data_IF_598406373570
#
_entry.id   IF_598406373570
#
_cell.length_a   1.000
_cell.length_b   1.000
_cell.length_c   1.000
_cell.angle_alpha   90.00
_cell.angle_beta   90.00
_cell.angle_gamma   90.00
#
_symmetry.space_group_name_H-M   'P 1'
#
loop_
_entity.id
_entity.type
_entity.pdbx_description
1 polymer ?
#
# COMPACT_ATOMS: atom_id res chain seq x y z
N UNK A 1 -24.87 11.60 22.44
CA UNK A 1 -24.79 12.42 21.57
C UNK A 1 -23.92 12.04 19.94
N UNK A 2 -24.42 11.87 19.20
CA UNK A 2 -23.63 11.86 17.72
C UNK A 2 -23.22 12.97 17.17
N UNK A 3 -21.89 13.47 17.36
CA UNK A 3 -21.83 14.93 17.10
C UNK A 3 -21.70 14.36 15.40
N UNK A 4 -22.87 15.43 14.82
CA UNK A 4 -22.74 15.62 13.15
C UNK A 4 -21.57 15.77 12.47
N UNK A 5 -20.96 15.04 12.07
CA UNK A 5 -19.72 15.58 11.42
C UNK A 5 -19.82 17.11 10.35
N UNK A 6 -18.91 18.18 10.84
CA UNK A 6 -18.69 19.28 10.13
C UNK A 6 -18.73 19.46 9.22
N UNK A 7 -19.54 19.68 7.98
CA UNK A 7 -19.91 19.55 7.04
C UNK A 7 -18.10 19.64 6.21
N UNK A 8 -17.72 20.35 6.15
CA UNK A 8 -15.78 20.17 5.80
C UNK A 8 -15.40 18.67 6.13
N UNK A 9 -15.63 18.12 7.24
CA UNK A 9 -14.98 16.83 8.00
C UNK A 9 -15.21 15.56 6.92
N UNK A 10 -16.75 15.65 6.89
CA UNK A 10 -17.29 14.56 5.58
C UNK A 10 -16.77 15.02 4.19
N UNK A 11 -16.32 16.49 3.60
CA UNK A 11 -15.90 16.37 2.77
C UNK A 11 -14.74 15.52 2.38
N UNK A 12 -13.74 16.02 3.33
CA UNK A 12 -12.36 15.20 3.27
C UNK A 12 -12.46 14.13 3.58
N UNK A 13 -13.21 13.35 4.50
CA UNK A 13 -13.31 11.86 4.37
C UNK A 13 -13.67 11.26 3.77
N UNK A 14 -15.11 11.55 2.36
CA UNK A 14 -15.38 10.95 1.59
C UNK A 14 -14.69 11.59 0.42
N UNK A 15 -14.01 12.56 0.15
CA UNK A 15 -12.53 12.56 -0.99
C UNK A 15 -11.52 11.72 -0.64
N UNK A 16 -11.07 11.47 0.60
CA UNK A 16 -10.12 11.05 0.90
C UNK A 16 -9.73 9.11 0.62
N UNK A 17 -11.45 8.70 1.17
CA UNK A 17 -11.74 7.32 0.31
C UNK A 17 -12.16 7.18 -0.75
N UNK A 18 -12.90 8.37 -1.30
CA UNK A 18 -13.00 8.26 -2.49
C UNK A 18 -11.86 8.03 -3.84
N UNK A 19 -10.80 8.75 -3.17
CA UNK A 19 -9.70 8.35 -3.92
C UNK A 19 -9.21 6.89 -4.71
N UNK A 20 -8.55 6.47 -4.03
CA UNK A 20 -8.02 4.80 -4.25
C UNK A 20 -8.70 4.19 -5.04
N UNK A 21 -10.32 4.12 -4.58
CA UNK A 21 -11.50 3.41 -5.68
C UNK A 21 -11.54 3.97 -7.10
N UNK A 22 -11.45 5.33 -7.22
CA UNK A 22 -11.05 5.91 -8.56
C UNK A 22 -10.18 5.88 -9.34
N UNK A 23 -9.14 6.05 -8.81
CA UNK A 23 -7.69 5.86 -9.28
C UNK A 23 -7.65 4.30 -10.28
N UNK A 24 -8.10 3.40 -8.93
CA UNK A 24 -8.42 2.02 -9.56
C UNK A 24 -9.05 1.53 -10.65
N UNK A 25 -10.53 2.35 -10.54
CA UNK A 25 -11.23 2.19 -11.77
C UNK A 25 -10.28 2.69 -12.80
N UNK A 26 -9.55 4.06 -12.62
CA UNK A 26 -9.62 4.48 -13.94
C UNK A 26 -8.06 3.93 -14.64
N UNK A 27 -6.97 2.80 -13.97
CA UNK A 27 -5.80 1.85 -14.38
C UNK A 27 -6.76 0.41 -14.61
N UNK A 28 -7.93 0.66 -14.29
CA UNK A 28 -8.53 -1.12 -14.79
C UNK A 28 -8.97 -0.87 -16.06
N UNK A 29 -8.91 0.14 -17.00
CA UNK A 29 -9.57 0.02 -18.35
C UNK A 29 -8.72 -0.46 -19.28
N UNK A 30 -7.48 -0.71 -18.47
CA UNK A 30 -6.31 -1.61 -19.40
C UNK A 30 -6.71 -2.77 -19.26
N UNK A 31 -7.38 -3.63 -18.16
CA UNK A 31 -7.67 -4.26 -17.61
C UNK A 31 -6.60 -5.35 -16.65
N UNK A 32 -6.82 -6.30 -16.10
CA UNK A 32 -6.17 -6.57 -14.87
C UNK A 32 -5.20 -7.58 -15.53
N UNK A 33 -3.78 -7.97 -15.01
CA UNK A 33 -2.90 -8.49 -15.46
C UNK A 33 -2.92 -10.12 -15.13
N UNK A 34 -2.48 -10.86 -15.84
CA UNK A 34 -2.79 -12.64 -15.15
C UNK A 34 -2.07 -12.79 -14.00
N UNK A 35 -2.88 -13.66 -13.28
CA UNK A 35 -2.20 -13.58 -11.71
C UNK A 35 -1.02 -14.19 -11.49
N UNK A 36 0.21 -14.02 -11.50
CA UNK A 36 1.58 -14.99 -11.28
C UNK A 36 1.73 -14.85 -9.66
N UNK A 37 2.73 -16.10 -9.57
CA UNK A 37 2.78 -15.93 -7.90
C UNK A 37 4.54 -15.96 -7.90
N UNK A 38 4.94 -15.86 -7.07
CA UNK A 38 6.78 -16.12 -6.76
C UNK A 38 7.60 -17.11 -7.03
N UNK A 39 6.66 -18.38 -7.18
CA UNK A 39 6.72 -19.60 -8.05
C UNK A 39 6.85 -19.47 -9.24
N UNK A 40 6.33 -18.92 -10.04
CA UNK A 40 5.93 -18.44 -11.68
C UNK A 40 8.17 -18.68 -11.87
N UNK A 41 7.92 -19.43 -13.00
CA UNK A 41 9.45 -19.16 -13.93
C UNK A 41 9.95 -18.24 -14.09
N UNK A 42 11.08 -17.28 -13.40
CA UNK A 42 11.55 -16.04 -13.67
C UNK A 42 12.90 -16.54 -14.44
N UNK A 43 13.14 -17.01 -15.71
CA UNK A 43 14.26 -16.79 -16.69
C UNK A 43 15.14 -15.95 -15.94
N UNK A 44 14.91 -14.49 -15.92
CA UNK A 44 15.79 -13.27 -15.93
C UNK A 44 16.56 -13.37 -14.35
N UNK A 45 15.71 -13.74 -13.32
CA UNK A 45 16.01 -13.87 -12.11
C UNK A 45 17.40 -15.02 -12.08
N UNK A 46 16.71 -16.18 -12.55
CA UNK A 46 17.67 -17.59 -12.94
C UNK A 46 19.44 -17.42 -14.13
N UNK A 47 18.95 -16.51 -14.63
CA UNK A 47 19.98 -16.28 -15.02
C UNK A 47 21.46 -15.51 -14.30
N UNK A 48 20.26 -14.32 -13.26
CA UNK A 48 21.12 -13.90 -12.55
C UNK A 48 22.03 -14.46 -11.46
N UNK A 49 21.21 -15.33 -11.37
CA UNK A 49 21.93 -16.29 -10.06
C UNK A 49 23.30 -17.67 -10.80
N UNK A 50 22.73 -18.06 -11.68
CA UNK A 50 23.83 -18.71 -12.88
C UNK A 50 25.09 -17.68 -12.48
N UNK A 51 24.91 -16.61 -13.29
CA UNK A 51 25.85 -15.81 -13.82
C UNK A 51 26.96 -15.61 -12.23
N UNK A 52 26.07 -15.46 -11.18
CA UNK A 52 26.43 -15.41 -9.85
C UNK A 52 27.33 -16.37 -9.44
N UNK A 53 27.34 -17.80 -9.72
CA UNK A 53 27.63 -18.73 -9.04
C UNK A 53 29.43 -18.97 -10.13
N UNK A 54 29.18 -18.26 -11.42
CA UNK A 54 30.34 -18.37 -12.30
C UNK A 54 31.41 -17.27 -11.69
N UNK A 55 31.14 -16.50 -10.95
CA UNK A 55 32.06 -15.42 -10.51
C UNK A 55 33.14 -16.15 -9.23
N UNK A 56 32.62 -17.27 -8.94
CA UNK A 56 33.31 -18.01 -7.28
C UNK A 56 34.10 -18.90 -8.41
N UNK A 57 35.60 -19.03 -7.65
CA UNK A 57 36.39 -19.71 -8.08
C UNK A 57 35.66 -21.52 -7.45
N UNK A 58 34.86 -21.78 -6.60
CA UNK A 58 34.29 -22.88 -6.23
C UNK A 58 33.05 -23.08 -6.52
N UNK A 59 32.74 -23.75 -7.39
CA UNK A 59 31.15 -23.60 -7.89
C UNK A 59 30.67 -24.59 -7.07
N UNK A 60 30.78 -25.32 -6.84
CA UNK A 60 30.15 -26.19 -5.54
C UNK A 60 29.61 -25.41 -4.27
N UNK A 61 30.48 -24.44 -3.60
CA UNK A 61 30.24 -23.98 -2.40
C UNK A 61 29.69 -22.77 -3.16
N UNK A 62 29.57 -22.52 -4.01
CA UNK A 62 28.70 -21.29 -4.68
C UNK A 62 26.91 -21.43 -4.83
N UNK A 63 27.19 -22.43 -5.37
CA UNK A 63 25.22 -23.21 -5.65
C UNK A 63 24.99 -23.36 -4.16
N UNK A 64 25.60 -23.71 -2.89
CA UNK A 64 24.98 -23.45 -1.38
C UNK A 64 24.63 -21.89 -1.55
N UNK A 65 25.15 -21.42 -1.58
CA UNK A 65 25.66 -19.78 -1.29
C UNK A 65 24.38 -18.85 -2.15
N UNK A 66 24.54 -19.38 -3.49
CA UNK A 66 23.60 -19.04 -4.74
C UNK A 66 22.51 -19.90 -5.54
N UNK A 67 21.40 -20.49 -4.20
CA UNK A 67 20.81 -21.50 -4.76
C UNK A 67 19.22 -20.77 -5.47
N UNK A 68 18.62 -20.99 -6.48
CA UNK A 68 17.13 -20.75 -7.06
C UNK A 68 15.95 -20.33 -6.06
N UNK A 69 16.13 -21.24 -4.94
CA UNK A 69 15.23 -21.18 -4.44
C UNK A 69 15.12 -20.06 -3.13
N UNK A 70 16.36 -19.04 -3.58
CA UNK A 70 16.67 -17.78 -2.93
C UNK A 70 15.46 -16.98 -3.94
N UNK A 71 15.62 -17.47 -5.02
CA UNK A 71 14.56 -16.33 -5.84
C UNK A 71 12.92 -16.04 -5.32
N UNK A 72 11.91 -16.92 -4.99
CA UNK A 72 10.67 -17.14 -4.60
C UNK A 72 11.04 -16.07 -2.83
N UNK A 73 11.79 -16.23 -1.93
CA UNK A 73 12.40 -15.87 -0.88
C UNK A 73 12.57 -14.85 -0.72
N UNK A 74 13.53 -13.98 -1.57
CA UNK A 74 13.96 -12.72 -2.03
C UNK A 74 12.47 -11.85 -2.79
N UNK A 75 12.05 -12.92 -3.31
CA UNK A 75 10.26 -12.26 -3.31
C UNK A 75 9.46 -11.75 -2.22
N UNK A 76 9.25 -12.77 -1.75
CA UNK A 76 8.25 -12.90 -0.88
C UNK A 76 8.78 -11.85 0.15
N UNK A 77 10.33 -11.35 0.72
CA UNK A 77 10.60 -10.52 1.52
C UNK A 77 10.81 -9.38 1.07
N UNK A 78 11.29 -9.26 -0.47
CA UNK A 78 10.72 -7.64 -0.82
C UNK A 78 9.31 -7.06 -1.07
N UNK A 79 8.68 -8.55 -1.63
CA UNK A 79 6.62 -7.71 -1.03
C UNK A 79 6.22 -7.51 -0.20
N UNK A 80 6.73 -8.11 1.23
CA UNK A 80 6.40 -8.26 2.58
C UNK A 80 6.37 -7.11 3.04
N UNK A 81 8.09 -6.67 2.79
CA UNK A 81 8.27 -5.50 3.57
C UNK A 81 7.71 -4.21 2.89
N UNK A 82 7.38 -4.64 1.37
CA UNK A 82 6.51 -3.11 0.62
C UNK A 82 5.08 -2.91 1.03
N UNK A 83 4.47 -4.24 1.29
CA UNK A 83 3.12 -4.29 1.95
C UNK A 83 3.29 -4.00 3.11
N UNK A 84 3.87 -3.40 4.04
CA UNK A 84 3.96 -3.44 5.22
C UNK A 84 4.39 -1.60 5.83
N UNK A 85 5.05 -1.35 4.68
CA UNK A 85 6.17 -0.22 4.48
C UNK A 85 4.24 0.96 4.61
N UNK A 86 4.12 1.91 5.78
CA UNK A 86 3.21 2.64 5.30
C UNK A 86 3.69 4.09 4.11
N UNK A 87 4.76 3.84 3.87
CA UNK A 87 5.31 4.94 2.55
C UNK A 87 4.27 4.15 1.12
N UNK A 88 4.48 2.96 0.73
CA UNK A 88 3.39 2.54 -0.17
C UNK A 88 2.15 2.68 -0.27
N UNK A 89 1.95 3.17 1.35
CA UNK A 89 0.15 3.51 0.93
C UNK A 89 0.10 5.25 0.98
N UNK A 90 0.66 6.34 1.72
CA UNK A 90 0.95 7.64 1.67
C UNK A 90 1.79 8.48 1.05
N UNK A 91 2.55 7.83 0.73
CA UNK A 91 3.83 9.04 0.09
C UNK A 91 3.96 8.27 -1.36
N UNK A 92 4.11 6.65 -1.77
CA UNK A 92 4.40 6.27 -3.07
C UNK A 92 6.03 5.50 -2.79
N UNK A 93 6.23 4.72 -3.83
CA UNK A 93 7.33 4.24 -3.28
C UNK A 93 8.16 5.03 -4.34
N UNK A 94 10.21 4.90 -3.97
CA UNK A 94 11.15 5.82 -5.06
C UNK A 94 10.67 4.66 -6.04
N UNK A 95 11.14 5.66 -7.37
CA UNK A 95 11.33 4.50 -8.55
C UNK A 95 12.50 3.78 -8.75
N UNK A 96 13.16 3.27 -7.48
CA UNK A 96 14.04 2.13 -7.74
C UNK A 96 13.44 0.96 -6.79
N UNK A 97 12.42 1.01 -6.07
CA UNK A 97 11.89 0.41 -5.46
C UNK A 97 10.46 -0.32 -5.87
N UNK A 98 10.19 0.48 -6.77
CA UNK A 98 8.97 0.23 -7.77
C UNK A 98 9.18 -1.69 -7.90
N UNK A 99 7.89 -2.33 -7.24
CA UNK A 99 8.10 -4.01 -7.15
C UNK A 99 7.25 -4.00 -9.05
N UNK A 100 7.39 -3.58 -9.65
CA UNK A 100 7.45 -3.59 -11.49
C UNK A 100 5.70 -3.40 -12.00
N UNK A 101 5.15 -1.94 -11.13
CA UNK A 101 3.74 -1.80 -11.27
C UNK A 101 4.10 -0.10 -11.09
N UNK A 102 2.38 0.73 -11.78
CA UNK A 102 2.25 1.89 -11.40
C UNK A 102 2.04 1.73 -10.24
N UNK A 103 3.00 2.29 -9.16
CA UNK A 103 2.85 2.50 -7.71
C UNK A 103 2.09 3.71 -7.25
N UNK A 104 0.93 4.08 -7.56
CA UNK A 104 -0.20 4.94 -7.21
C UNK A 104 -0.34 4.97 -5.57
N UNK A 105 -0.60 6.66 -5.17
CA UNK A 105 -0.66 6.98 -4.06
C UNK A 105 -1.97 6.71 -3.70
N UNK A 106 -2.23 5.58 -2.49
CA UNK A 106 -3.29 5.56 -2.17
C UNK A 106 -4.30 6.38 -1.34
N UNK A 107 -3.35 7.08 -0.43
CA UNK A 107 -4.03 8.28 0.71
C UNK A 107 -3.24 9.05 0.12
N UNK A 108 -4.00 10.29 0.45
CA UNK A 108 -3.36 11.91 0.91
C UNK A 108 -2.35 11.00 2.10
N UNK A 109 -1.20 12.14 1.80
CA UNK A 109 -0.31 12.25 3.01
C UNK A 109 -0.78 12.45 4.30
N UNK A 110 -1.79 13.86 4.21
CA UNK A 110 -1.97 14.27 5.35
C UNK A 110 -3.19 13.20 6.08
N UNK A 111 -3.69 12.13 5.63
CA UNK A 111 -4.52 11.20 6.05
C UNK A 111 -3.57 10.59 7.26
N UNK A 112 -2.61 10.48 7.07
CA UNK A 112 -1.43 9.51 8.17
C UNK A 112 -1.76 9.55 9.59
N UNK A 113 -1.78 10.67 9.98
CA UNK A 113 -1.92 10.70 11.47
C UNK A 113 -3.38 10.27 11.91
N UNK A 114 -4.22 10.32 11.20
CA UNK A 114 -5.87 9.81 11.26
C UNK A 114 -5.50 8.50 11.51
N UNK A 115 -4.63 7.64 10.38
CA UNK A 115 -4.62 6.12 10.31
C UNK A 115 -3.92 5.99 11.71
N UNK A 116 -2.77 6.13 11.82
CA UNK A 116 -1.86 5.86 13.82
C UNK A 116 -3.27 5.89 14.41
N UNK A 117 -3.43 7.03 14.33
CA UNK A 117 -4.20 7.49 16.11
C UNK A 117 -5.83 6.36 15.71
N UNK A 118 -5.91 5.66 14.34
CA UNK A 118 -7.48 4.62 14.33
C UNK A 118 -6.76 3.54 14.76
N UNK A 119 -5.38 3.35 13.86
CA UNK A 119 -4.91 2.08 14.23
C UNK A 119 -4.54 1.74 16.07
N UNK A 120 -4.39 2.98 16.65
CA UNK A 120 -4.04 2.71 18.16
C UNK A 120 -5.07 2.44 18.61
N UNK A 121 -6.34 3.10 18.37
CA UNK A 121 -7.35 3.12 18.92
C UNK A 121 -8.46 1.94 18.83
N UNK A 122 -8.04 1.48 18.00
CA UNK A 122 -8.18 0.27 17.24
C UNK A 122 -8.04 -1.29 17.94
N UNK A 123 -6.73 -1.38 18.31
CA UNK A 123 -5.68 -2.06 19.08
C UNK A 123 -6.21 -2.56 20.35
N UNK A 124 -6.89 -1.03 21.04
CA UNK A 124 -7.56 -1.54 22.07
C UNK A 124 -9.05 -2.39 22.40
N UNK A 125 -9.69 -2.10 21.19
CA UNK A 125 -11.00 -2.70 21.03
C UNK A 125 -11.19 -4.44 20.84
N UNK A 126 -12.06 -4.87 22.11
CA UNK A 126 -11.63 -6.31 22.34
C UNK A 126 -12.13 -6.76 20.43
N UNK A 127 -12.92 -6.53 19.88
CA UNK A 127 -13.66 -6.76 18.27
C UNK A 127 -12.79 -6.78 17.02
N UNK A 128 -11.95 -6.29 17.42
CA UNK A 128 -10.87 -5.96 16.33
C UNK A 128 -9.81 -7.23 15.69
N UNK A 129 -9.70 -8.23 16.36
CA UNK A 129 -9.19 -9.32 15.85
C UNK A 129 -9.23 -9.48 14.82
N UNK A 130 -10.57 -9.89 14.51
CA UNK A 130 -11.36 -10.12 12.59
C UNK A 130 -10.44 -9.38 12.19
N UNK A 131 -10.19 -8.00 11.87
CA UNK A 131 -10.04 -6.28 11.05
C UNK A 131 -8.54 -6.90 10.80
N UNK A 132 -7.44 -7.49 12.02
CA UNK A 132 -6.12 -7.16 12.19
C UNK A 132 -5.72 -8.66 11.33
N UNK A 133 -6.62 -10.03 11.62
CA UNK A 133 -6.58 -10.58 10.88
C UNK A 133 -6.52 -10.87 9.50
N UNK A 134 -7.70 -10.50 8.95
CA UNK A 134 -8.07 -10.01 7.84
C UNK A 134 -6.68 -8.97 7.00
N UNK A 135 -6.52 -7.90 7.69
CA UNK A 135 -4.98 -7.05 7.24
C UNK A 135 -3.96 -7.98 6.83
N UNK A 136 -3.69 -9.08 8.16
CA UNK A 136 -2.74 -9.88 8.35
C UNK A 136 -2.57 -10.95 6.83
N UNK A 137 -3.58 -11.46 6.89
CA UNK A 137 -3.83 -12.60 6.27
C UNK A 137 -3.79 -12.03 4.07
N UNK A 138 -4.37 -10.62 4.51
CA UNK A 138 -4.09 -10.30 2.93
C UNK A 138 -2.85 -9.73 2.73
N UNK A 139 -1.89 -9.30 3.36
CA UNK A 139 -0.39 -8.88 3.65
C UNK A 139 0.22 -10.20 2.91
N UNK A 140 -0.41 -10.86 3.47
CA UNK A 140 0.29 -12.95 3.69
C UNK A 140 0.52 -13.49 2.00
N UNK A 141 -0.92 -13.12 1.59
CA UNK A 141 -1.48 -13.47 0.29
C UNK A 141 -0.98 -12.83 -0.74
N UNK A 142 -0.82 -11.17 -0.49
CA UNK A 142 -0.08 -10.62 -1.58
C UNK A 142 0.88 -10.81 -1.68
N UNK A 143 1.97 -11.43 -0.55
CA UNK A 143 3.32 -10.72 -0.64
C UNK A 143 3.62 -12.65 -1.72
N UNK A 144 2.85 -13.51 -1.71
CA UNK A 144 2.80 -14.22 -2.76
C UNK A 144 3.08 -14.05 -4.50
N UNK A 145 2.55 -13.42 -4.34
CA UNK A 145 1.84 -12.48 -5.77
C UNK A 145 3.49 -12.19 -6.84
N UNK A 146 3.50 -12.52 -7.44
CA UNK A 146 5.18 -11.58 -8.11
C UNK A 146 4.85 -10.30 -8.34
N UNK A 147 3.79 -9.65 -9.22
CA UNK A 147 3.29 -8.26 -8.64
C UNK A 147 2.38 -7.95 -7.71
N UNK A 148 2.35 -7.73 -6.90
CA UNK A 148 1.53 -7.18 -5.84
C UNK A 148 0.38 -5.63 -6.28
N UNK A 149 1.59 -5.21 -6.97
CA UNK A 149 0.95 -3.69 -6.66
C UNK A 149 -0.44 -3.68 -7.52
N UNK A 150 -0.87 -4.58 -8.21
CA UNK A 150 -1.87 -4.75 -9.42
C UNK A 150 -3.35 -4.95 -8.46
N UNK A 151 -3.16 -5.40 -7.13
CA UNK A 151 -4.08 -6.40 -6.32
C UNK A 151 -4.17 -5.93 -5.08
N UNK A 152 -3.35 -5.01 -4.71
CA UNK A 152 -3.34 -4.07 -3.57
C UNK A 152 -4.37 -3.83 -3.00
N UNK A 153 -5.56 -3.21 -3.88
CA UNK A 153 -6.83 -3.19 -3.56
C UNK A 153 -7.85 -3.98 -2.28
N UNK A 154 -7.15 -5.16 -2.58
CA UNK A 154 -7.65 -6.05 -1.55
C UNK A 154 -7.72 -5.06 -0.09
N UNK A 155 -6.31 -4.43 0.13
CA UNK A 155 -6.04 -4.03 1.28
C UNK A 155 -7.13 -2.50 1.98
N UNK A 156 -7.62 -1.85 0.48
CA UNK A 156 -8.15 -1.08 0.81
C UNK A 156 -9.39 -0.60 1.36
N UNK A 157 -10.31 -1.97 2.13
CA UNK A 157 -11.06 -2.18 3.04
C UNK A 157 -10.56 -2.10 4.38
N UNK A 158 -9.69 -3.22 5.20
CA UNK A 158 -9.38 -3.20 6.55
C UNK A 158 -8.57 -1.18 7.11
N UNK A 159 -7.60 -0.93 5.41
CA UNK A 159 -6.91 0.51 5.93
C UNK A 159 -7.79 1.46 5.91
N UNK A 160 -9.04 1.70 5.37
CA UNK A 160 -10.26 2.43 5.25
C UNK A 160 -11.12 2.28 6.76
N UNK A 161 -11.51 0.99 7.43
CA UNK A 161 -12.25 1.22 8.25
C UNK A 161 -10.94 1.72 9.63
N UNK A 162 -9.78 1.38 9.48
CA UNK A 162 -8.26 2.26 10.75
C UNK A 162 -8.71 3.44 10.47
N UNK A 163 -8.69 4.07 9.27
CA UNK A 163 -8.83 5.37 9.01
C UNK A 163 -10.14 6.23 9.54
N UNK A 164 -10.98 5.71 9.22
CA UNK A 164 -12.39 6.22 10.04
C UNK A 164 -12.73 6.38 11.24
N UNK A 165 -11.84 4.98 12.09
CA UNK A 165 -11.88 5.12 13.36
C UNK A 165 -11.01 6.27 13.81
N UNK A 166 -9.85 6.51 13.27
CA UNK A 166 -9.17 7.51 13.20
C UNK A 166 -10.08 9.02 13.33
N UNK A 167 -10.37 9.01 12.38
CA UNK A 167 -10.72 10.26 12.40
C UNK A 167 -11.90 10.77 13.96
N UNK A 168 -12.79 9.29 13.95
CA UNK A 168 -13.84 9.33 15.14
C UNK A 168 -12.72 9.67 16.52
N UNK A 169 -11.98 9.03 16.71
CA UNK A 169 -10.73 9.23 18.07
C UNK A 169 -10.88 10.79 18.09
N UNK A 170 -10.88 12.07 17.31
CA UNK A 170 -10.24 13.11 17.73
C UNK A 170 -11.29 13.64 18.76
N UNK A 171 -10.55 14.11 20.01
CA UNK A 171 -11.20 14.78 20.59
C UNK A 171 -12.13 16.05 20.81
N UNK A 172 -13.01 16.13 20.94
CA UNK A 172 -14.44 17.46 20.16
C UNK A 172 -13.65 19.10 20.49
N UNK A 173 -13.08 18.57 21.67
CA UNK A 173 -12.08 19.80 21.94
C UNK A 173 -11.26 20.53 20.77
N UNK A 174 -10.63 19.57 20.09
CA UNK A 174 -9.56 20.32 19.53
C UNK A 174 -9.75 20.37 18.22
N UNK A 175 -11.15 19.82 17.29
CA UNK A 175 -12.20 20.32 16.29
C UNK A 175 -11.16 21.74 15.60
N UNK A 176 -10.85 23.05 16.09
CA UNK A 176 -10.16 23.87 15.45
C UNK A 176 -8.85 23.76 15.20
N UNK A 177 -8.24 22.86 15.86
CA UNK A 177 -6.77 21.77 15.13
C UNK A 177 -7.50 20.85 13.88
N UNK A 178 -8.34 20.17 13.72
CA UNK A 178 -8.73 19.43 13.04
C UNK A 178 -9.16 20.07 11.92
N UNK A 179 -9.98 21.09 11.25
CA UNK A 179 -9.94 22.13 10.40
C UNK A 179 -8.96 23.01 10.29
N UNK A 180 -8.22 23.27 10.69
CA UNK A 180 -6.91 23.91 10.10
C UNK A 180 -6.17 22.91 9.26
N UNK A 181 -5.77 21.88 10.07
CA UNK A 181 -5.65 20.29 8.95
C UNK A 181 -6.12 19.89 8.36
N UNK A 182 -7.34 19.94 8.23
CA UNK A 182 -8.49 19.78 6.92
C UNK A 182 -7.92 20.85 5.52
N UNK A 183 -8.20 21.99 6.01
CA UNK A 183 -7.90 23.20 4.87
C UNK A 183 -6.63 23.03 4.55
N UNK A 184 -4.91 22.58 5.38
CA UNK A 184 -4.13 22.61 4.44
C UNK A 184 -3.96 21.42 4.19
N UNK A 185 -5.06 20.12 4.39
CA UNK A 185 -5.00 18.76 3.62
C UNK A 185 -5.22 19.22 2.32
N UNK A 186 -6.24 19.74 1.87
CA UNK A 186 -7.12 19.47 0.99
C UNK A 186 -6.33 20.00 -0.48
N UNK A 187 -5.27 21.27 -0.50
CA UNK A 187 -4.54 21.67 -1.42
C UNK A 187 -3.66 20.61 -2.21
N UNK A 188 -2.76 19.83 -1.22
CA UNK A 188 -2.00 18.45 -1.16
C UNK A 188 -2.55 17.73 -1.68
N UNK A 189 -3.75 17.33 -1.04
CA UNK A 189 -4.54 16.21 -1.89
C UNK A 189 -4.90 16.50 -3.18
N UNK A 190 -5.02 17.86 -3.54
CA UNK A 190 -5.27 18.25 -5.05
C UNK A 190 -4.81 18.70 -5.97
N UNK A 191 -3.15 18.73 -5.41
CA UNK A 191 -2.07 18.71 -5.93
C UNK A 191 -1.75 16.79 -6.44
N UNK A 192 -1.47 15.98 -5.32
CA UNK A 192 -1.22 14.32 -5.54
C UNK A 192 -2.26 14.08 -6.66
N UNK A 193 -3.45 14.27 -6.44
CA UNK A 193 -4.93 13.84 -7.19
C UNK A 193 -4.27 14.47 -9.26
N UNK A 194 -4.04 15.14 -9.12
CA UNK A 194 -3.33 16.30 -10.38
C UNK A 194 -2.27 15.48 -10.82
N UNK A 195 -1.01 14.82 -10.25
CA UNK A 195 0.04 14.42 -10.38
C UNK A 195 -0.51 13.49 -11.07
N UNK A 196 -1.28 12.79 -10.44
CA UNK A 196 -1.76 10.92 -10.51
C UNK A 196 -2.79 10.89 -11.77
N UNK A 197 -3.27 11.94 -12.25
CA UNK A 197 -4.05 11.96 -13.60
C UNK A 197 -3.41 12.34 -14.53
N UNK A 198 -2.20 13.05 -14.05
CA UNK A 198 -1.00 13.17 -15.61
C UNK A 198 0.00 11.89 -15.64
N UNK A 199 0.14 10.91 -14.92
CA UNK A 199 1.21 9.90 -14.91
C UNK A 199 0.01 8.44 -15.27
N UNK A 200 -1.18 8.70 -14.81
CA UNK A 200 -1.94 7.46 -15.61
C UNK A 200 -2.72 8.00 -16.56
N UNK A 201 -2.70 9.02 -17.71
CA UNK A 201 -2.72 9.10 -18.83
C UNK A 201 -1.75 8.47 -19.72
N UNK A 202 -2.08 7.38 -20.66
CA UNK A 202 -0.97 7.02 -21.56
C UNK A 202 -0.76 8.38 -22.48
N UNK A 203 0.07 8.26 -23.03
CA UNK A 203 0.78 8.81 -24.26
C UNK A 203 0.63 8.47 -25.28
#
# INVERSE_FOLDING_TARGET
MRAIPNFLQGIFVTLTIALWPLLFLLTLSSGLPPIKTIFSFDYQASQLILRKIYLYPNIPLARLFQNKAQIPTTKYESNLVALIDPNNYFFGFHPREVAGGLNLVKFPFVSLPFFILGFYALSKRKNCRLLFGFLAASILILSLLDNFADYDFVLYFPLVVIFLHGCKSIPQKRIGLSHLYILLALPFAAIEFLRQLIISYPR
#
